data_IF_235868479105
#
_entry.id   IF_235868479105
#
_cell.length_a   1.000
_cell.length_b   1.000
_cell.length_c   1.000
_cell.angle_alpha   90.00
_cell.angle_beta   90.00
_cell.angle_gamma   90.00
#
_symmetry.space_group_name_H-M   'P 1'
#
loop_
_entity.id
_entity.type
_entity.pdbx_description
1 polymer ?
#
# COMPACT_ATOMS: atom_id res chain seq x y z
N UNK A 1 23.39 27.46 -22.02
CA UNK A 1 22.85 25.89 -21.42
C UNK A 1 21.52 25.69 -21.13
N UNK A 2 21.14 26.81 -21.95
CA UNK A 2 19.43 26.70 -21.34
C UNK A 2 18.71 25.57 -22.74
N UNK A 3 19.23 24.85 -23.49
CA UNK A 3 18.06 24.23 -24.65
C UNK A 3 18.53 22.99 -24.73
N UNK A 4 19.53 22.25 -23.55
CA UNK A 4 19.57 21.02 -23.29
C UNK A 4 18.54 20.35 -22.32
N UNK A 5 17.87 21.40 -21.39
CA UNK A 5 17.02 20.89 -20.62
C UNK A 5 15.90 20.14 -21.21
N UNK A 6 14.94 20.43 -22.25
CA UNK A 6 14.42 19.97 -22.78
C UNK A 6 14.36 18.47 -23.45
N UNK A 7 15.81 18.58 -23.85
CA UNK A 7 16.13 17.07 -24.52
C UNK A 7 16.26 16.30 -23.26
N UNK A 8 17.02 16.56 -22.22
CA UNK A 8 16.85 15.68 -20.60
C UNK A 8 15.63 15.36 -20.72
N UNK A 9 15.02 15.84 -20.37
CA UNK A 9 13.52 15.89 -19.92
C UNK A 9 12.73 14.65 -20.68
N UNK A 10 12.48 14.78 -21.67
CA UNK A 10 12.62 13.88 -22.69
C UNK A 10 12.66 12.94 -22.64
N UNK A 11 14.02 12.71 -22.86
CA UNK A 11 15.07 11.47 -22.41
C UNK A 11 14.24 10.63 -21.34
N UNK A 12 13.84 10.91 -20.37
CA UNK A 12 13.74 10.38 -18.74
C UNK A 12 12.14 9.82 -19.36
N UNK A 13 11.46 10.53 -20.14
CA UNK A 13 9.42 10.25 -20.34
C UNK A 13 9.70 8.84 -21.13
N UNK A 14 10.86 8.73 -22.06
CA UNK A 14 10.91 7.18 -22.99
C UNK A 14 10.96 6.20 -21.56
N UNK A 15 11.20 5.97 -20.92
CA UNK A 15 11.40 5.15 -19.68
C UNK A 15 10.96 4.75 -18.82
N UNK A 16 9.38 5.38 -18.76
CA UNK A 16 8.65 5.84 -17.88
C UNK A 16 7.76 4.57 -18.29
N UNK A 17 7.54 3.41 -17.25
CA UNK A 17 6.82 2.38 -17.28
C UNK A 17 5.19 2.74 -16.60
N UNK A 18 4.23 2.69 -17.00
CA UNK A 18 3.37 3.41 -16.62
C UNK A 18 3.11 2.27 -15.56
N UNK A 19 2.74 3.58 -14.02
CA UNK A 19 3.23 2.90 -12.66
C UNK A 19 1.54 2.71 -12.83
N UNK A 20 0.95 1.32 -12.83
CA UNK A 20 -0.43 1.05 -12.12
C UNK A 20 -0.60 1.69 -10.64
N UNK A 21 -2.25 2.43 -10.43
CA UNK A 21 -2.55 2.63 -9.36
C UNK A 21 -2.57 1.94 -8.51
N UNK A 22 -1.47 1.34 -7.49
CA UNK A 22 -1.49 0.69 -6.77
C UNK A 22 -2.78 0.74 -5.58
N UNK A 23 -3.81 0.16 -5.40
CA UNK A 23 -5.04 0.49 -4.81
C UNK A 23 -4.84 0.71 -3.40
N UNK A 24 -3.73 -0.03 -3.15
CA UNK A 24 -3.71 0.05 -1.28
C UNK A 24 -2.61 0.85 -0.93
N UNK A 25 -2.28 1.48 -1.95
CA UNK A 25 -1.65 2.86 -1.27
C UNK A 25 -2.29 3.95 -0.40
N UNK A 26 -1.67 4.08 0.66
CA UNK A 26 -2.12 4.92 1.17
C UNK A 26 -1.82 6.41 0.93
N UNK A 27 -2.56 7.47 1.48
CA UNK A 27 -1.86 8.78 1.44
C UNK A 27 -0.96 8.81 1.92
N UNK A 28 0.53 10.16 1.39
CA UNK A 28 1.28 10.28 2.89
C UNK A 28 0.90 10.97 3.71
N UNK A 29 -0.17 11.09 4.27
CA UNK A 29 -1.04 11.57 5.23
C UNK A 29 -0.34 10.07 6.00
N UNK A 30 -0.36 10.63 7.96
CA UNK A 30 -0.45 9.37 8.55
C UNK A 30 -1.42 9.65 9.50
N UNK A 31 -1.70 8.10 10.28
CA UNK A 31 -2.63 8.22 10.80
C UNK A 31 -1.86 9.37 12.37
N UNK A 32 -3.13 9.54 13.38
CA UNK A 32 -2.38 10.53 14.12
C UNK A 32 -1.31 9.58 15.27
N UNK A 33 -0.40 10.63 15.77
CA UNK A 33 0.83 10.39 16.06
C UNK A 33 0.61 9.79 17.75
N UNK A 34 1.14 8.67 18.18
CA UNK A 34 0.64 7.90 19.51
C UNK A 34 -0.46 7.24 19.56
N UNK A 35 -1.07 6.91 18.27
CA UNK A 35 -2.29 6.40 17.80
C UNK A 35 -2.18 4.48 17.47
N UNK A 36 -2.70 4.04 18.15
CA UNK A 36 -3.41 2.52 17.26
C UNK A 36 -4.45 2.35 16.67
N UNK A 37 -4.79 1.00 16.07
CA UNK A 37 -5.65 1.02 15.19
C UNK A 37 -5.80 -0.03 14.37
N UNK A 38 -7.07 -0.74 14.79
CA UNK A 38 -6.88 -2.36 14.47
C UNK A 38 -8.25 -2.16 13.02
N UNK A 39 -7.51 -2.93 12.20
CA UNK A 39 -8.54 -3.01 10.71
C UNK A 39 -8.62 -4.44 10.73
N UNK A 40 -10.16 -4.80 10.91
CA UNK A 40 -10.14 -6.60 9.79
C UNK A 40 -10.82 -6.80 9.10
N UNK A 41 -10.08 -7.01 7.58
CA UNK A 41 -11.01 -7.01 6.60
C UNK A 41 -11.01 -8.18 6.35
N UNK A 42 -12.78 -8.77 5.53
CA UNK A 42 -13.14 -9.63 5.07
C UNK A 42 -13.50 -9.62 3.74
N UNK A 43 -13.08 -10.66 3.01
CA UNK A 43 -13.46 -11.20 1.69
C UNK A 43 -14.27 -12.79 1.15
N UNK A 44 -15.39 -12.26 0.63
CA UNK A 44 -15.95 -13.53 0.14
C UNK A 44 -16.11 -13.62 -1.46
N UNK A 45 -16.11 -14.71 -1.81
CA UNK A 45 -16.31 -15.22 -3.01
C UNK A 45 -16.64 -16.46 -3.09
N UNK A 46 -16.89 -17.08 -4.97
CA UNK A 46 -17.46 -18.19 -5.20
C UNK A 46 -16.01 -18.46 -5.93
N UNK A 47 -15.84 -19.32 -5.96
CA UNK A 47 -14.77 -20.12 -6.42
C UNK A 47 -15.01 -20.61 -7.76
N UNK A 48 -13.82 -20.08 -9.05
CA UNK A 48 -14.26 -20.15 -10.25
C UNK A 48 -14.32 -21.59 -11.20
N UNK A 49 -13.86 -22.91 -10.18
CA UNK A 49 -13.92 -24.24 -10.42
C UNK A 49 -15.12 -25.20 -9.62
N UNK A 50 -15.62 -24.00 -8.80
CA UNK A 50 -16.93 -25.12 -8.25
C UNK A 50 -17.34 -24.19 -7.13
N UNK A 51 -18.68 -24.70 -6.46
CA UNK A 51 -19.71 -23.81 -5.71
C UNK A 51 -19.37 -24.20 -4.14
N UNK A 52 -18.00 -23.81 -4.21
CA UNK A 52 -16.98 -23.69 -2.75
C UNK A 52 -17.28 -21.85 -1.99
N UNK A 53 -17.79 -21.38 -1.47
CA UNK A 53 -17.21 -20.80 -0.55
C UNK A 53 -15.80 -19.74 -0.40
N UNK A 54 -15.41 -19.33 -1.14
CA UNK A 54 -13.97 -18.41 -0.88
C UNK A 54 -14.21 -17.53 0.02
N UNK A 55 -12.88 -17.38 1.48
CA UNK A 55 -13.15 -16.76 2.45
C UNK A 55 -11.32 -16.25 2.71
N UNK A 56 -11.21 -14.85 2.88
CA UNK A 56 -10.50 -14.64 3.32
C UNK A 56 -10.69 -13.53 4.12
N UNK A 57 -9.51 -13.50 5.51
CA UNK A 57 -9.26 -12.86 6.80
C UNK A 57 -8.11 -12.23 6.92
N UNK A 58 -7.96 -11.18 6.98
CA UNK A 58 -7.11 -10.21 6.58
C UNK A 58 -7.11 -9.07 8.03
N UNK A 59 -7.07 -9.64 9.40
CA UNK A 59 -6.35 -8.35 10.48
C UNK A 59 -5.30 -7.50 10.15
N UNK A 60 -5.25 -6.14 10.67
CA UNK A 60 -4.20 -5.65 10.91
C UNK A 60 -3.86 -4.38 11.84
N UNK A 61 -2.80 -4.55 12.51
CA UNK A 61 -2.60 -3.32 13.58
C UNK A 61 -1.27 -2.50 13.12
N UNK A 62 -2.57 -1.08 13.28
CA UNK A 62 -1.80 0.11 12.98
C UNK A 62 -1.16 1.06 13.48
N UNK A 63 0.41 1.57 13.74
CA UNK A 63 0.30 2.67 14.50
C UNK A 63 1.06 3.60 14.36
N UNK A 64 0.40 4.82 14.62
CA UNK A 64 0.85 5.77 14.63
C UNK A 64 2.16 6.27 15.62
N UNK A 65 3.47 5.77 14.84
CA UNK A 65 4.32 6.18 16.21
C UNK A 65 5.00 7.39 16.61
N UNK A 66 4.49 8.23 15.56
CA UNK A 66 4.80 9.89 15.56
C UNK A 66 4.56 10.07 14.36
N UNK A 67 4.54 12.03 14.34
CA UNK A 67 3.80 12.69 13.05
C UNK A 67 5.06 12.06 11.78
N UNK A 68 5.75 11.65 11.89
CA UNK A 68 6.71 11.12 10.97
C UNK A 68 6.81 9.52 10.57
N UNK A 69 6.43 8.90 11.72
CA UNK A 69 6.90 7.46 11.30
C UNK A 69 5.28 6.68 11.58
N UNK A 70 4.75 5.72 10.64
CA UNK A 70 4.01 4.85 10.95
C UNK A 70 4.31 3.22 10.53
N UNK A 71 3.45 2.45 11.10
CA UNK A 71 3.91 0.82 11.39
C UNK A 71 2.96 0.60 10.96
N UNK A 72 2.67 -0.59 9.53
CA UNK A 72 2.01 -1.56 10.20
C UNK A 72 2.00 -2.83 9.62
N UNK A 73 1.42 -4.14 10.55
CA UNK A 73 1.66 -5.44 10.37
C UNK A 73 0.02 -6.10 10.77
N UNK A 74 0.21 -6.66 9.48
CA UNK A 74 -0.92 -7.63 9.14
C UNK A 74 -0.65 -9.19 8.79
N UNK A 75 -1.73 -10.00 9.12
CA UNK A 75 -1.56 -11.37 8.91
C UNK A 75 -3.01 -11.94 7.75
N UNK A 76 -3.28 -12.70 6.83
CA UNK A 76 -4.25 -13.00 6.50
C UNK A 76 -4.34 -14.66 6.32
N UNK A 77 -5.05 -14.85 6.53
CA UNK A 77 -5.86 -16.57 6.71
C UNK A 77 -7.04 -16.60 5.43
N UNK A 78 -7.10 -17.35 4.98
CA UNK A 78 -7.49 -18.19 3.83
C UNK A 78 -8.18 -19.25 2.90
N UNK A 79 -9.33 -19.44 2.73
CA UNK A 79 -8.92 -20.88 1.76
C UNK A 79 -9.83 -20.65 0.32
N UNK A 80 -8.96 -19.76 0.11
CA UNK A 80 -8.72 -19.65 -1.69
C UNK A 80 -7.90 -20.64 -2.19
N UNK A 81 -6.89 -20.84 -1.77
CA UNK A 81 -6.31 -22.08 -2.32
C UNK A 81 -6.41 -23.60 -1.91
N UNK A 82 -6.86 -23.99 -0.67
CA UNK A 82 -7.09 -25.26 0.12
C UNK A 82 -8.33 -25.13 0.27
N UNK A 83 -8.49 -26.89 0.43
CA UNK A 83 -10.16 -26.85 0.98
C UNK A 83 -10.47 -26.36 2.68
N UNK A 84 -9.28 -25.92 3.23
CA UNK A 84 -9.61 -25.54 4.29
C UNK A 84 -9.21 -23.93 4.68
N UNK A 85 -9.44 -23.35 5.69
CA UNK A 85 -8.69 -22.21 6.22
C UNK A 85 -7.38 -22.50 6.65
N UNK A 86 -6.34 -21.93 6.57
CA UNK A 86 -5.04 -21.87 6.75
C UNK A 86 -4.46 -20.29 6.55
N UNK A 87 -3.41 -19.88 6.98
CA UNK A 87 -2.51 -19.20 7.15
C UNK A 87 -1.83 -18.84 5.68
N UNK A 88 -2.63 -17.84 5.16
CA UNK A 88 -1.83 -17.40 4.06
C UNK A 88 -0.23 -16.67 3.92
N UNK A 89 -0.60 -15.30 4.55
CA UNK A 89 0.44 -14.86 4.47
C UNK A 89 1.10 -13.81 5.70
N UNK A 90 1.82 -13.13 6.11
CA UNK A 90 2.22 -12.21 6.78
C UNK A 90 2.95 -10.92 6.48
N UNK A 91 2.44 -9.58 6.54
CA UNK A 91 2.70 -8.75 5.90
C UNK A 91 3.63 -7.56 6.89
N UNK A 92 4.80 -6.69 6.73
CA UNK A 92 5.24 -5.20 7.61
C UNK A 92 5.05 -3.91 6.52
N UNK A 93 4.64 -3.14 6.96
CA UNK A 93 4.72 -1.88 6.44
C UNK A 93 5.01 -1.05 7.38
N UNK A 94 6.31 -0.06 6.33
CA UNK A 94 6.49 1.15 7.18
C UNK A 94 6.51 2.41 6.26
N UNK A 95 6.20 3.39 6.89
CA UNK A 95 5.71 5.00 6.13
C UNK A 95 6.62 6.13 7.09
N UNK A 96 7.63 6.57 6.18
CA UNK A 96 8.34 7.92 6.81
C UNK A 96 7.78 9.11 5.86
N UNK A 97 7.48 9.81 6.61
CA UNK A 97 6.88 11.60 6.28
C UNK A 97 8.07 12.23 6.41
N UNK A 98 8.97 12.48 5.48
CA UNK A 98 9.99 13.35 5.55
C UNK A 98 9.50 14.84 5.06
N UNK A 99 8.71 15.25 4.74
CA UNK A 99 8.13 16.36 4.02
C UNK A 99 6.83 16.74 4.13
N UNK A 100 6.49 17.75 5.23
CA UNK A 100 5.22 18.19 5.07
C UNK A 100 5.41 19.93 5.11
N UNK A 101 4.41 20.64 4.19
CA UNK A 101 4.37 22.06 4.17
C UNK A 101 2.81 22.01 3.99
N UNK A 102 2.55 22.89 5.05
CA UNK A 102 0.85 22.86 5.37
C UNK A 102 0.90 24.35 5.36
N UNK A 103 -0.18 24.69 4.58
CA UNK A 103 -0.72 26.51 4.28
C UNK A 103 -2.56 25.66 4.57
N UNK A 104 -2.84 27.30 5.14
CA UNK A 104 -4.68 27.40 5.50
C UNK A 104 -5.38 26.21 4.63
N UNK A 105 -5.21 26.46 3.87
CA UNK A 105 -5.97 25.75 2.10
C UNK A 105 -5.19 24.64 1.25
N UNK A 106 -3.83 24.32 1.47
CA UNK A 106 -2.76 23.67 0.60
C UNK A 106 -1.90 22.73 1.43
N UNK A 107 -2.22 21.47 1.69
CA UNK A 107 -1.28 20.24 1.83
C UNK A 107 -0.72 19.69 1.39
N UNK A 108 0.81 19.94 1.23
CA UNK A 108 1.82 19.40 0.44
C UNK A 108 2.98 18.24 1.57
N UNK A 109 2.70 16.94 1.45
CA UNK A 109 3.14 15.92 2.15
C UNK A 109 3.88 14.79 0.97
N UNK A 110 5.19 14.59 1.86
CA UNK A 110 5.71 13.77 1.00
C UNK A 110 6.36 12.11 1.85
N UNK A 111 6.19 11.50 1.52
CA UNK A 111 6.68 10.05 2.57
C UNK A 111 7.56 9.32 1.68
N UNK A 112 8.07 8.35 2.12
CA UNK A 112 8.95 7.21 1.74
C UNK A 112 8.17 6.53 2.48
N UNK A 113 7.89 4.77 1.85
CA UNK A 113 7.12 3.80 2.50
C UNK A 113 8.19 2.88 1.85
N UNK A 114 7.73 1.60 2.49
CA UNK A 114 8.26 0.17 2.35
C UNK A 114 7.26 -0.62 2.86
N UNK A 115 7.16 -1.43 1.87
CA UNK A 115 6.20 -3.18 2.86
C UNK A 115 7.17 -4.34 2.33
N UNK A 116 7.49 -5.75 3.30
CA UNK A 116 7.43 -6.24 2.81
C UNK A 116 6.05 -7.62 2.91
N UNK A 117 6.25 -8.65 2.44
CA UNK A 117 5.06 -9.34 2.75
C UNK A 117 5.87 -11.15 1.99
N UNK A 118 5.17 -11.87 3.33
CA UNK A 118 5.80 -12.90 2.96
C UNK A 118 4.88 -13.77 2.64
N UNK A 119 4.43 -14.38 1.94
CA UNK A 119 3.05 -15.77 1.45
C UNK A 119 3.52 -16.60 1.27
N UNK A 120 2.85 -18.15 1.98
CA UNK A 120 3.06 -19.29 1.40
C UNK A 120 2.55 -20.49 0.05
N UNK A 121 1.91 -19.39 -0.95
CA UNK A 121 1.04 -19.54 -1.73
C UNK A 121 1.72 -19.78 -2.99
N UNK A 122 1.46 -20.77 -3.55
CA UNK A 122 2.07 -20.61 -4.78
C UNK A 122 1.91 -19.66 -6.49
N UNK A 123 2.93 -19.24 -6.98
CA UNK A 123 2.72 -17.95 -7.84
C UNK A 123 1.64 -18.54 -9.22
N UNK A 124 0.78 -18.37 -9.12
CA UNK A 124 -0.61 -18.40 -9.93
C UNK A 124 -0.97 -17.27 -11.01
N UNK A 125 -0.69 -15.87 -10.42
CA UNK A 125 -1.13 -14.58 -11.28
C UNK A 125 0.19 -14.01 -11.43
N UNK A 126 0.28 -12.99 -12.46
CA UNK A 126 1.47 -12.20 -12.31
C UNK A 126 1.25 -10.90 -12.01
N UNK A 127 0.14 -10.28 -11.17
CA UNK A 127 -0.32 -9.38 -10.70
C UNK A 127 0.71 -9.01 -9.23
N UNK A 128 1.33 -7.69 -9.13
CA UNK A 128 2.06 -7.39 -7.83
C UNK A 128 1.07 -7.23 -6.88
N UNK A 129 0.40 -8.14 -6.18
CA UNK A 129 0.03 -7.91 -4.73
C UNK A 129 0.99 -8.76 -3.47
N UNK A 130 0.79 -7.64 -2.71
CA UNK A 130 1.73 -8.05 -1.39
C UNK A 130 0.58 -7.98 -0.04
N UNK A 131 -0.59 -8.20 -0.98
CA UNK A 131 -1.89 -8.38 0.39
C UNK A 131 -2.23 -9.80 1.03
N UNK A 132 -1.71 -10.77 -0.06
CA UNK A 132 -2.13 -12.24 0.10
C UNK A 132 -1.17 -12.74 -0.05
N UNK A 133 -1.04 -12.53 -1.45
CA UNK A 133 -0.65 -14.24 -2.85
C UNK A 133 0.98 -14.39 -3.11
N UNK A 134 1.32 -12.87 -2.69
CA UNK A 134 3.04 -12.90 -3.13
C UNK A 134 3.72 -12.32 -2.12
N UNK A 135 5.06 -13.28 -2.03
CA UNK A 135 5.77 -13.19 -0.98
C UNK A 135 7.20 -12.16 -1.93
N UNK A 136 7.40 -10.74 -1.31
CA UNK A 136 7.83 -9.54 -1.89
C UNK A 136 8.30 -8.65 -1.18
N UNK A 137 9.18 -7.23 -1.40
CA UNK A 137 9.88 -5.96 -0.97
C UNK A 137 9.47 -5.44 -1.98
N UNK A 138 8.12 -4.20 -1.38
CA UNK A 138 8.28 -3.03 -2.25
C UNK A 138 8.87 -1.52 -1.72
N UNK A 139 9.19 -0.96 -1.99
CA UNK A 139 9.21 0.58 -1.39
C UNK A 139 9.42 1.60 -2.93
N UNK A 140 8.74 2.43 -1.93
CA UNK A 140 8.55 3.76 -2.67
C UNK A 140 8.22 5.15 -2.29
N UNK A 141 8.30 6.30 -3.26
CA UNK A 141 8.41 7.81 -2.51
C UNK A 141 6.45 7.47 -2.95
N UNK A 142 5.71 8.76 -2.26
CA UNK A 142 4.68 8.65 -2.04
C UNK A 142 4.21 10.71 -1.91
N UNK A 143 4.54 11.42 -2.63
CA UNK A 143 3.82 12.68 -2.44
C UNK A 143 1.93 12.62 -2.89
N UNK A 144 1.19 13.90 -1.99
CA UNK A 144 -0.02 13.94 -1.66
C UNK A 144 -0.07 15.42 -1.70
N UNK A 145 -1.02 15.96 -2.38
CA UNK A 145 -1.36 17.66 -2.29
C UNK A 145 -2.67 17.65 -2.30
N UNK A 146 -3.21 17.79 -1.40
CA UNK A 146 -4.72 18.32 -0.87
C UNK A 146 -4.57 19.99 -1.30
N UNK A 147 -5.93 20.04 -2.35
CA UNK A 147 -6.06 21.39 -2.34
C UNK A 147 -7.64 21.76 -2.24
N UNK A 148 -7.85 23.20 -1.46
CA UNK A 148 -9.03 23.38 -1.27
C UNK A 148 -9.86 22.44 -0.10
N UNK A 149 -9.97 22.91 0.77
CA UNK A 149 -9.79 22.39 2.44
C UNK A 149 -11.20 23.21 2.00
N UNK A 150 -12.51 22.82 2.28
CA UNK A 150 -13.89 23.56 2.57
C UNK A 150 -13.84 23.21 4.12
N UNK A 151 -13.16 23.93 5.01
CA UNK A 151 -13.42 24.35 6.07
C UNK A 151 -15.11 25.11 6.20
N UNK A 152 -16.23 24.22 6.60
CA UNK A 152 -17.39 24.79 6.97
C UNK A 152 -17.36 24.60 8.67
#
# INVERSE_FOLDING_TARGET
>A
MKRSLPAFLILIALNTSAQELFPYTEPASNMPAKSMSLKMSAMFGQGVHGNKLEQRYSPEVMFGLSKKWMLHAGLTVSNMYESFVYYESARLYAKYRFLSNDDVHKHFRMAAFAMAAYSRNHLQHNELNLMGEHTGVQAGLIATQLWNKLDH
#
